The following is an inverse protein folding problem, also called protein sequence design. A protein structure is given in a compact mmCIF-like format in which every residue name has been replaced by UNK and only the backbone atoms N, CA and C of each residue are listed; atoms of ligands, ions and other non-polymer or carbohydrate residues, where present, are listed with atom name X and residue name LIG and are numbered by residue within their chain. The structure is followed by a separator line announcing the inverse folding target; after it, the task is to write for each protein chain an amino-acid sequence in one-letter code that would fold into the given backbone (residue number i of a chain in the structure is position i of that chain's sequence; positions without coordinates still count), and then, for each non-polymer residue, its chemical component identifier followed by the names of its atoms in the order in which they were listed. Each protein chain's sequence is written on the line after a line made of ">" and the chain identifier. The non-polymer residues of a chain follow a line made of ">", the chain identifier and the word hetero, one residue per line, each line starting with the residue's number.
data_IF_824776897428
#
_entry.id   IF_824776897428
#
_cell.length_a   1.000
_cell.length_b   1.000
_cell.length_c   1.000
_cell.angle_alpha   90.00
_cell.angle_beta   90.00
_cell.angle_gamma   90.00
#
_symmetry.space_group_name_H-M   'P 1'
#
loop_
_entity.id
_entity.type
_entity.pdbx_description
1 polymer ?
#
# COMPACT_ATOMS: atom_id res chain seq x y z
N UNK A 1 -8.72 9.79 19.99
CA UNK A 1 -7.16 9.48 19.49
C UNK A 1 -7.12 10.10 17.81
N UNK A 2 -5.60 11.07 18.09
CA UNK A 2 -5.10 11.52 17.20
C UNK A 2 -4.82 10.82 15.94
N UNK A 3 -5.25 10.78 14.74
CA UNK A 3 -4.52 10.04 13.40
C UNK A 3 -3.90 10.97 12.63
N UNK A 4 -2.89 10.66 12.60
CA UNK A 4 -2.00 11.57 11.49
C UNK A 4 -1.31 10.79 10.54
N UNK A 5 -1.71 10.94 9.06
CA UNK A 5 -0.71 10.79 7.95
C UNK A 5 0.16 11.15 7.56
N UNK A 6 1.52 10.68 6.82
CA UNK A 6 2.41 11.22 6.76
C UNK A 6 3.34 10.32 6.20
N UNK A 7 4.18 10.66 5.12
CA UNK A 7 5.46 9.49 4.33
C UNK A 7 6.23 8.96 5.37
N UNK A 8 6.44 8.15 5.01
CA UNK A 8 7.56 7.28 5.76
C UNK A 8 8.86 7.75 5.82
N UNK A 9 9.64 7.92 6.83
CA UNK A 9 10.90 8.27 6.81
C UNK A 9 12.17 7.08 7.14
N UNK A 10 13.58 7.09 6.94
CA UNK A 10 14.29 5.93 7.57
C UNK A 10 14.03 5.45 8.87
N UNK A 11 13.77 6.39 10.00
CA UNK A 11 13.73 5.81 11.21
C UNK A 11 12.43 4.79 11.73
N UNK A 12 11.97 4.72 10.63
CA UNK A 12 10.43 3.75 10.85
C UNK A 12 10.51 2.64 10.05
N UNK A 13 12.14 2.32 9.67
CA UNK A 13 11.93 1.04 8.80
C UNK A 13 11.75 -0.13 9.76
N UNK A 14 12.23 -0.32 11.02
CA UNK A 14 11.75 -1.10 12.18
C UNK A 14 9.58 -1.41 12.07
N UNK A 15 8.85 -0.15 12.01
CA UNK A 15 7.84 -0.16 12.47
C UNK A 15 6.85 -0.75 10.91
N UNK A 16 8.03 -0.26 9.88
CA UNK A 16 7.45 -1.26 8.62
C UNK A 16 7.26 -2.25 8.53
N UNK A 17 8.63 -2.68 8.73
CA UNK A 17 8.70 -4.12 8.81
C UNK A 17 7.77 -5.05 9.43
N UNK A 18 7.28 -4.06 10.95
CA UNK A 18 6.94 -4.86 11.35
C UNK A 18 5.25 -5.16 10.87
N UNK A 19 5.09 -4.06 10.56
CA UNK A 19 3.30 -3.97 10.01
C UNK A 19 3.33 -4.88 8.75
N UNK A 20 4.05 -4.87 7.61
CA UNK A 20 4.19 -5.79 6.36
C UNK A 20 4.21 -7.50 7.03
N UNK A 21 4.73 -7.67 7.97
CA UNK A 21 5.00 -9.04 8.21
C UNK A 21 3.37 -9.25 8.85
N UNK A 22 3.09 -8.50 10.01
CA UNK A 22 1.43 -8.82 10.28
C UNK A 22 0.62 -8.67 9.09
N UNK A 23 0.97 -8.10 7.79
CA UNK A 23 -0.39 -7.95 7.01
C UNK A 23 -0.02 -9.42 5.96
N UNK A 24 1.05 -9.94 6.06
CA UNK A 24 1.77 -11.42 5.28
C UNK A 24 1.22 -12.32 5.90
N UNK A 25 1.10 -12.16 7.38
CA UNK A 25 0.30 -13.47 8.25
C UNK A 25 -1.14 -13.22 8.18
N UNK A 26 -1.77 -12.37 7.87
CA UNK A 26 -3.53 -11.97 7.55
C UNK A 26 -3.51 -12.53 6.48
N UNK A 27 -2.78 -12.17 5.51
CA UNK A 27 -3.38 -13.04 4.44
C UNK A 27 -2.21 -14.61 4.37
N UNK A 28 -1.83 -15.22 5.48
CA UNK A 28 -1.60 -16.63 5.00
C UNK A 28 -0.06 -16.87 4.96
N UNK A 29 0.88 -16.24 5.32
CA UNK A 29 2.16 -16.24 5.07
C UNK A 29 2.91 -16.85 6.23
N UNK A 30 3.26 -17.90 6.00
CA UNK A 30 4.15 -19.05 7.51
C UNK A 30 5.45 -18.86 7.85
N UNK A 31 6.09 -18.28 6.54
CA UNK A 31 7.37 -18.88 6.51
C UNK A 31 8.76 -17.45 6.04
N UNK A 32 9.42 -16.49 6.96
CA UNK A 32 9.13 -14.84 6.88
C UNK A 32 10.55 -15.19 6.69
N UNK A 33 11.69 -14.09 6.19
CA UNK A 33 12.78 -13.92 5.75
C UNK A 33 13.55 -13.36 7.32
N UNK A 34 14.99 -13.52 7.66
CA UNK A 34 14.86 -12.90 8.86
C UNK A 34 15.02 -11.74 9.08
N UNK A 35 14.54 -10.91 10.51
CA UNK A 35 14.08 -9.38 10.48
C UNK A 35 15.11 -8.67 9.71
N UNK A 36 16.56 -9.09 10.04
CA UNK A 36 17.38 -8.29 9.12
C UNK A 36 17.75 -7.94 8.27
N UNK A 37 17.32 -9.21 7.18
CA UNK A 37 17.19 -9.09 5.65
C UNK A 37 16.10 -8.64 5.60
N UNK A 38 15.04 -8.92 6.16
CA UNK A 38 13.63 -7.95 5.76
C UNK A 38 13.93 -6.51 5.90
N UNK A 39 14.57 -5.83 6.60
CA UNK A 39 15.15 -4.46 7.05
C UNK A 39 15.70 -4.02 5.88
N UNK A 40 16.60 -4.67 5.40
CA UNK A 40 17.50 -4.68 4.57
C UNK A 40 16.91 -4.57 2.95
N UNK A 41 16.32 -4.94 2.54
CA UNK A 41 15.06 -5.27 1.45
C UNK A 41 14.10 -3.98 1.59
N UNK A 42 13.61 -3.34 2.52
CA UNK A 42 12.39 -2.70 2.32
C UNK A 42 13.59 -1.49 2.31
N UNK A 43 14.63 -1.40 2.55
CA UNK A 43 14.97 -0.03 2.65
C UNK A 43 15.91 -0.24 1.45
N UNK A 44 16.13 -1.16 0.64
CA UNK A 44 16.64 -0.96 -0.42
C UNK A 44 15.80 -0.56 -1.66
N UNK A 45 14.57 -0.51 -1.21
CA UNK A 45 13.31 -0.35 -2.16
C UNK A 45 12.55 1.15 -2.14
N UNK A 46 12.83 1.54 -0.80
CA UNK A 46 12.00 2.50 -0.47
C UNK A 46 12.94 3.34 0.05
N UNK A 47 14.21 3.42 0.38
CA UNK A 47 15.12 4.75 0.83
C UNK A 47 16.15 4.98 0.04
N UNK A 48 15.98 5.26 -0.87
CA UNK A 48 17.10 5.34 -1.77
C UNK A 48 16.53 6.46 -2.90
N UNK A 49 17.79 6.68 -4.65
CA UNK A 49 18.01 7.87 -4.91
C UNK A 49 16.18 7.58 -5.72
N UNK A 50 16.30 6.40 -5.85
CA UNK A 50 14.85 6.23 -7.22
C UNK A 50 14.30 5.26 -6.72
N UNK A 51 13.47 5.59 -5.80
CA UNK A 51 12.50 4.40 -5.12
C UNK A 51 11.73 3.57 -6.21
N UNK A 52 11.76 2.20 -5.57
CA UNK A 52 10.35 1.31 -6.10
C UNK A 52 9.46 1.71 -5.90
N UNK A 53 8.82 2.17 -4.77
CA UNK A 53 7.57 2.59 -4.32
C UNK A 53 7.89 3.68 -3.23
N UNK A 54 6.90 3.79 -2.81
CA UNK A 54 6.29 5.02 -1.64
C UNK A 54 5.35 4.70 -0.61
N UNK A 55 5.46 4.91 0.44
CA UNK A 55 4.84 4.67 1.57
C UNK A 55 4.19 5.70 2.59
N UNK A 56 2.82 5.95 2.71
CA UNK A 56 2.21 6.26 3.95
C UNK A 56 1.94 5.64 4.92
N UNK A 57 2.71 6.63 6.21
CA UNK A 57 1.86 5.35 7.35
C UNK A 57 1.11 6.59 8.16
N UNK A 58 -0.51 5.69 8.77
CA UNK A 58 -0.81 6.31 9.46
C UNK A 58 -0.75 6.00 11.03
N UNK A 59 -0.62 7.13 11.59
CA UNK A 59 0.38 6.69 13.42
C UNK A 59 -1.22 7.16 14.16
N UNK A 60 -1.37 6.57 14.95
CA UNK A 60 -2.38 6.64 16.10
C UNK A 60 -1.65 6.67 17.57
N UNK A 61 -1.83 8.05 18.11
CA UNK A 61 -0.67 8.68 19.27
C UNK A 61 0.50 8.43 18.86
N UNK A 62 1.19 8.65 17.79
CA UNK A 62 2.74 8.23 17.87
C UNK A 62 3.01 6.70 17.16
N UNK A 63 1.93 5.69 17.47
CA UNK A 63 2.42 4.13 17.05
C UNK A 63 1.81 4.19 15.67
N UNK A 64 2.58 3.98 14.68
CA UNK A 64 2.07 3.37 13.41
C UNK A 64 1.26 1.88 12.97
N UNK A 65 0.07 2.47 12.87
CA UNK A 65 -1.36 1.33 12.96
C UNK A 65 -1.52 1.14 11.55
N UNK A 66 -1.44 1.93 10.41
CA UNK A 66 -1.63 1.62 9.07
C UNK A 66 -0.63 2.25 7.65
N UNK A 67 -0.32 1.71 6.90
CA UNK A 67 0.20 1.53 5.83
C UNK A 67 -0.61 1.61 4.38
N UNK A 68 0.09 2.81 3.48
CA UNK A 68 -0.15 2.50 2.03
C UNK A 68 0.96 2.68 1.18
N UNK A 69 1.27 1.48 0.57
CA UNK A 69 2.25 1.46 -0.17
C UNK A 69 1.93 1.78 -1.87
N UNK A 70 2.89 2.53 -2.66
CA UNK A 70 2.19 2.55 -4.12
C UNK A 70 3.38 2.89 -4.51
N UNK A 71 3.30 3.21 -5.98
CA UNK A 71 4.31 3.31 -7.09
C UNK A 71 3.40 4.16 -8.41
N UNK A 72 4.15 4.67 -8.95
CA UNK A 72 3.43 5.37 -10.51
C UNK A 72 3.94 4.82 -11.73
N UNK A 73 2.80 4.51 -12.76
CA UNK A 73 2.58 4.28 -13.86
C UNK A 73 2.69 5.24 -14.85
N UNK A 74 3.07 4.35 -16.32
CA UNK A 74 3.07 5.55 -17.26
C UNK A 74 3.18 4.74 -18.43
N UNK A 75 1.81 5.25 -19.37
CA UNK A 75 1.39 6.16 -19.13
C UNK A 75 -0.47 6.08 -18.47
N UNK A 76 -0.92 7.31 -18.07
CA UNK A 76 -2.32 6.99 -17.85
C UNK A 76 -3.33 7.33 -18.73
N UNK A 77 -4.10 8.82 -18.52
CA UNK A 77 -4.89 9.47 -20.13
C UNK A 77 -3.94 10.13 -20.58
N UNK A 78 -3.54 10.10 -21.66
CA UNK A 78 -2.57 10.78 -22.40
C UNK A 78 -1.06 10.58 -21.80
N UNK A 79 -0.65 11.77 -22.03
CA UNK A 79 0.81 11.66 -21.21
C UNK A 79 0.90 11.77 -19.72
N UNK A 80 -0.05 11.11 -19.22
CA UNK A 80 -0.08 11.40 -17.59
C UNK A 80 0.40 10.34 -16.95
N UNK A 81 0.39 10.51 -15.52
CA UNK A 81 0.38 8.94 -15.16
C UNK A 81 -0.16 8.46 -14.00
N UNK A 82 0.10 7.76 -13.50
CA UNK A 82 -1.48 6.88 -12.56
C UNK A 82 -0.81 6.66 -11.32
N UNK A 83 -1.38 7.24 -10.59
CA UNK A 83 -0.69 6.67 -8.69
C UNK A 83 -1.55 5.01 -9.38
N UNK A 84 -0.59 4.19 -8.64
CA UNK A 84 -0.56 2.48 -8.11
C UNK A 84 -0.50 2.23 -6.75
N UNK A 85 -1.70 1.96 -6.02
CA UNK A 85 -2.07 1.41 -4.56
C UNK A 85 -1.44 -0.31 -4.93
N UNK A 86 -0.50 0.10 -4.61
CA UNK A 86 -0.39 -1.66 -4.16
C UNK A 86 -0.51 -2.21 -2.73
N UNK A 87 -0.20 -1.93 -1.59
CA UNK A 87 -0.88 -2.39 -0.37
C UNK A 87 -1.65 -1.26 0.75
N UNK A 88 -2.54 -1.87 0.98
CA UNK A 88 -3.41 -1.32 1.93
C UNK A 88 -3.59 -1.74 3.06
N UNK A 89 -3.13 -1.43 4.27
CA UNK A 89 -3.43 -2.07 5.57
C UNK A 89 -3.63 -1.51 6.45
N UNK A 90 -4.39 -1.72 7.43
CA UNK A 90 -4.59 -1.03 9.02
C UNK A 90 -4.48 -2.28 9.76
N UNK A 91 -3.85 -2.19 11.03
CA UNK A 91 -3.80 -2.91 12.34
C UNK A 91 -5.18 -3.29 12.46
N UNK A 92 -5.31 -5.19 12.92
CA UNK A 92 -6.56 -4.80 13.64
C UNK A 92 -6.97 -4.28 15.06
N UNK A 93 -6.06 -4.10 15.58
CA UNK A 93 -6.83 -3.13 17.14
C UNK A 93 -7.20 -2.17 15.98
N UNK A 94 -7.41 -1.38 15.32
CA UNK A 94 -7.54 0.16 14.86
C UNK A 94 -8.78 0.07 13.56
N UNK A 95 -8.84 -1.02 13.06
CA UNK A 95 -9.93 -1.26 12.14
C UNK A 95 -11.13 -0.38 12.57
N UNK A 96 -11.97 0.10 11.52
CA UNK A 96 -13.76 0.82 12.02
C UNK A 96 -13.27 2.09 12.55
N UNK A 97 -12.31 2.40 12.42
CA UNK A 97 -11.85 4.00 12.85
C UNK A 97 -11.64 4.77 12.12
N UNK A 98 -12.08 4.80 10.63
CA UNK A 98 -11.76 5.30 9.35
C UNK A 98 -10.63 5.33 8.98
N UNK A 99 -9.56 4.36 9.58
CA UNK A 99 -7.86 4.99 9.21
C UNK A 99 -7.83 4.74 7.37
N UNK A 100 -8.29 3.48 7.11
CA UNK A 100 -8.08 3.48 5.90
C UNK A 100 -8.69 4.28 4.58
N UNK A 101 -9.74 4.66 5.05
CA UNK A 101 -10.67 5.84 4.54
C UNK A 101 -9.35 7.01 4.45
N UNK A 102 -8.92 7.69 5.70
CA UNK A 102 -7.97 8.66 5.73
C UNK A 102 -6.61 8.73 5.00
N UNK A 103 -6.23 7.33 4.78
CA UNK A 103 -5.14 6.63 4.04
C UNK A 103 -5.71 6.87 2.21
N UNK A 104 -7.07 6.26 2.12
CA UNK A 104 -7.58 6.76 0.45
C UNK A 104 -7.49 8.23 0.09
N UNK A 105 -7.88 9.34 0.92
CA UNK A 105 -8.17 10.73 0.97
C UNK A 105 -6.45 10.98 0.72
N UNK A 106 -5.34 10.61 1.43
CA UNK A 106 -4.46 11.45 0.95
C UNK A 106 -4.00 10.56 0.17
N UNK A 107 -3.83 9.62 -0.61
CA UNK A 107 -3.47 9.03 -1.71
C UNK A 107 -4.01 9.86 -2.88
N UNK A 108 -5.25 10.11 -2.33
CA UNK A 108 -6.20 10.89 -4.07
C UNK A 108 -5.11 12.36 -3.52
N UNK A 109 -4.79 13.32 -2.73
CA UNK A 109 -4.13 14.28 -2.82
C UNK A 109 -2.95 14.05 -3.19
N UNK A 110 -1.86 13.13 -3.03
CA UNK A 110 -0.62 12.95 -3.60
C UNK A 110 -1.07 12.85 -5.13
N UNK A 111 -1.87 12.16 -5.33
CA UNK A 111 -2.38 11.85 -7.25
C UNK A 111 -2.26 13.33 -7.62
N UNK A 112 -2.81 14.20 -6.76
CA UNK A 112 -2.99 15.59 -7.31
C UNK A 112 -2.26 16.35 -7.61
N UNK A 113 -1.26 16.14 -6.11
CA UNK A 113 0.10 17.00 -6.13
C UNK A 113 1.26 16.81 -7.47
N UNK A 114 0.85 15.36 -7.89
CA UNK A 114 2.16 15.01 -8.46
C UNK A 114 1.52 14.62 -9.90
N UNK A 115 0.33 15.26 -10.34
CA UNK A 115 0.06 15.80 -11.40
C UNK A 115 -0.57 14.08 -12.32
N UNK A 116 -0.75 13.36 -11.70
CA UNK A 116 -1.63 11.90 -11.79
C UNK A 116 -3.28 12.48 -12.13
N UNK A 117 -3.85 11.64 -13.58
CA UNK A 117 -4.88 11.28 -13.38
C UNK A 117 -5.83 10.30 -13.43
N UNK A 118 -5.04 9.47 -12.58
CA UNK A 118 -6.17 8.40 -11.72
C UNK A 118 -4.89 7.72 -11.03
N UNK A 119 -5.87 6.92 -9.91
CA UNK A 119 -5.69 6.53 -8.86
C UNK A 119 -6.48 4.76 -9.43
N UNK A 120 -5.08 4.01 -9.00
CA UNK A 120 -5.92 2.47 -9.54
C UNK A 120 -5.24 1.43 -8.36
N UNK A 121 -5.94 0.31 -8.18
CA UNK A 121 -5.72 -0.43 -7.91
C UNK A 121 -6.22 -1.86 -7.67
N UNK A 122 -6.14 -2.84 -7.18
CA UNK A 122 -6.42 -4.33 -7.37
C UNK A 122 -7.31 -4.77 -5.75
N UNK A 123 -7.76 -5.55 -5.89
CA UNK A 123 -8.66 -6.69 -4.50
C UNK A 123 -8.84 -7.66 -5.23
N UNK A 124 -8.46 -8.65 -4.18
CA UNK A 124 -8.36 -10.66 -4.51
C UNK A 124 -10.08 -10.53 -4.35
N UNK A 125 -10.29 -11.26 -5.16
CA UNK A 125 -11.48 -11.77 -5.84
C UNK A 125 -12.22 -12.37 -4.85
N UNK A 126 -11.16 -12.76 -3.72
CA UNK A 126 -11.84 -13.85 -2.55
C UNK A 126 -11.85 -13.10 -1.35
N UNK A 127 -11.37 -11.66 -1.72
CA UNK A 127 -11.39 -10.53 -0.38
C UNK A 127 -12.71 -9.92 -0.36
N UNK A 128 -13.49 -10.36 0.37
CA UNK A 128 -15.23 -10.02 0.25
C UNK A 128 -15.04 -8.40 1.41
N UNK A 129 -14.17 -8.48 2.21
CA UNK A 129 -14.22 -7.55 3.22
C UNK A 129 -13.36 -6.47 2.51
N UNK A 130 -12.30 -6.53 1.65
CA UNK A 130 -11.74 -5.59 1.06
C UNK A 130 -12.82 -4.74 0.05
N UNK A 131 -13.70 -5.39 -0.91
CA UNK A 131 -14.43 -5.08 -1.62
C UNK A 131 -15.32 -4.49 -1.17
N UNK A 132 -16.35 -4.83 -0.42
CA UNK A 132 -17.25 -4.38 0.84
C UNK A 132 -16.55 -2.52 1.11
N UNK A 133 -15.37 -3.13 1.54
CA UNK A 133 -14.87 -1.24 2.42
C UNK A 133 -14.29 -0.27 1.14
N UNK A 134 -14.27 -1.14 0.09
CA UNK A 134 -13.99 0.36 -1.30
C UNK A 134 -15.54 0.71 -1.58
N UNK A 135 -16.14 -0.24 -2.10
CA UNK A 135 -17.77 -0.42 -2.67
C UNK A 135 -18.55 1.02 -1.57
N UNK A 136 -18.26 0.93 -0.30
CA UNK A 136 -18.92 1.52 1.24
C UNK A 136 -18.51 3.37 0.58
N UNK A 137 -16.90 2.87 -0.29
CA UNK A 137 -16.61 4.40 -0.03
C UNK A 137 -16.72 5.14 -0.94
N UNK A 138 -17.82 3.93 -1.91
CA UNK A 138 -18.21 4.97 -3.91
C UNK A 138 -17.09 4.30 -4.72
N UNK A 139 -16.10 3.59 -4.75
CA UNK A 139 -15.52 3.47 -5.50
C UNK A 139 -15.61 2.18 -6.65
N UNK A 140 -15.98 2.00 -7.83
CA UNK A 140 -16.16 1.02 -8.75
C UNK A 140 -15.31 0.31 -9.31
N UNK A 141 -15.50 -0.92 -9.87
CA UNK A 141 -15.04 -1.49 -10.19
C UNK A 141 -14.90 -1.53 -11.33
N UNK A 142 -13.04 -1.27 -11.80
CA UNK A 142 -13.22 -0.91 -13.13
C UNK A 142 -12.88 -2.03 -14.13
N UNK A 143 -13.45 -2.75 -15.80
CA UNK A 143 -13.85 -3.31 -16.30
C UNK A 143 -12.32 -3.94 -17.03
N UNK A 144 -11.67 -4.40 -16.44
CA UNK A 144 -10.37 -4.97 -16.62
C UNK A 144 -9.96 -6.27 -15.78
N UNK A 145 -9.23 -7.01 -16.71
CA UNK A 145 -8.60 -8.47 -16.81
C UNK A 145 -7.46 -8.09 -15.70
N UNK A 146 -6.98 -8.52 -14.68
CA UNK A 146 -5.56 -8.78 -14.29
C UNK A 146 -5.18 -9.83 -14.64
N UNK A 147 -3.64 -9.97 -15.44
CA UNK A 147 -2.74 -11.43 -16.03
C UNK A 147 -1.37 -11.04 -15.25
N UNK A 148 -1.12 -12.56 -14.85
CA UNK A 148 0.14 -12.38 -13.57
C UNK A 148 1.12 -13.90 -14.22
N UNK A 149 2.20 -13.04 -14.68
CA UNK A 149 3.42 -14.52 -14.72
C UNK A 149 4.56 -14.41 -13.89
N UNK A 150 4.55 -15.86 -12.68
CA UNK A 150 5.36 -15.70 -11.63
C UNK A 150 5.96 -16.91 -11.62
N UNK A 151 7.46 -17.01 -10.67
CA UNK A 151 7.94 -17.59 -10.50
C UNK A 151 9.11 -18.51 -12.05
N UNK A 152 8.90 -19.76 -11.97
CA UNK A 152 9.86 -20.19 -12.83
C UNK A 152 9.29 -20.09 -14.31
N UNK A 153 7.68 -19.67 -14.32
CA UNK A 153 7.38 -19.02 -15.88
C UNK A 153 7.85 -17.81 -15.89
N UNK A 154 8.90 -17.02 -15.70
CA UNK A 154 9.64 -16.03 -15.71
C UNK A 154 10.61 -16.52 -16.63
N UNK A 155 11.09 -18.04 -16.68
CA UNK A 155 11.90 -17.82 -17.69
C UNK A 155 11.91 -18.83 -18.90
N UNK A 156 10.54 -19.29 -19.39
CA UNK A 156 10.15 -19.51 -20.18
C UNK A 156 10.00 -18.97 -21.85
#
# INVERSE_FOLDING_TARGET
>A
VTVTISPAELADLPAIAALLEEMDRFYGTTDFEPPADRVTQIQAHLFRDHPTAFVLLARADHQVVGLASYSFLWPAVGLTQSLYLKELYVVASHRRQSIGQALMQRLHAVAAETGCSRVEWTADAGNAGAQRFYAELGYKVADKLFYRVEGEDLNR
#
